data_IF_591930150038
#
_entry.id   IF_591930150038
#
_cell.length_a   1.000
_cell.length_b   1.000
_cell.length_c   1.000
_cell.angle_alpha   90.00
_cell.angle_beta   90.00
_cell.angle_gamma   90.00
#
_symmetry.space_group_name_H-M   'P 1'
#
loop_
_entity.id
_entity.type
_entity.pdbx_description
1 polymer ?
#
# COMPACT_ATOMS: atom_id res chain seq x y z
N UNK A 1 12.55 0.59 -23.75
CA UNK A 1 11.82 1.79 -23.53
C UNK A 1 10.61 2.10 -23.55
N UNK A 2 9.88 0.86 -22.78
CA UNK A 2 8.20 0.35 -22.86
C UNK A 2 7.89 0.00 -21.04
N UNK A 3 8.75 0.42 -20.37
CA UNK A 3 8.93 -0.04 -18.80
C UNK A 3 8.36 0.88 -17.33
N UNK A 4 8.04 2.03 -18.15
CA UNK A 4 7.80 3.40 -17.22
C UNK A 4 6.22 3.88 -17.25
N UNK A 5 5.41 3.10 -18.27
CA UNK A 5 3.79 3.35 -18.80
C UNK A 5 3.07 2.39 -17.74
N UNK A 6 3.13 1.07 -17.94
CA UNK A 6 2.39 0.02 -17.40
C UNK A 6 1.83 0.28 -15.75
N UNK A 7 2.86 1.57 -14.89
CA UNK A 7 2.30 1.58 -13.32
C UNK A 7 1.26 2.85 -12.98
N UNK A 8 1.49 3.65 -14.03
CA UNK A 8 0.39 5.10 -14.10
C UNK A 8 -1.18 4.69 -14.73
N UNK A 9 -0.95 3.39 -15.25
CA UNK A 9 -2.41 3.59 -15.99
C UNK A 9 -3.21 2.07 -15.17
N UNK A 10 -2.53 1.33 -14.23
CA UNK A 10 -3.22 0.51 -13.51
C UNK A 10 -4.33 1.48 -12.32
N UNK A 11 -3.40 2.62 -11.91
CA UNK A 11 -3.97 3.27 -10.99
C UNK A 11 -5.29 3.90 -11.80
N UNK A 12 -5.34 4.11 -12.69
CA UNK A 12 -6.46 4.86 -13.40
C UNK A 12 -7.82 3.81 -13.87
N UNK A 13 -7.65 2.25 -13.47
CA UNK A 13 -8.58 1.76 -13.91
C UNK A 13 -10.06 1.52 -13.29
N UNK A 14 -10.01 2.33 -11.53
CA UNK A 14 -10.51 2.02 -10.72
C UNK A 14 -11.92 3.59 -10.82
N UNK A 15 -11.92 3.69 -11.65
CA UNK A 15 -12.41 4.62 -12.36
C UNK A 15 -13.81 3.86 -13.38
N UNK A 16 -14.59 3.37 -12.49
CA UNK A 16 -16.46 3.43 -13.29
C UNK A 16 -17.12 3.71 -12.05
N UNK A 17 -18.12 4.47 -12.44
CA UNK A 17 -19.30 5.02 -11.14
C UNK A 17 -18.66 5.63 -10.33
N UNK A 18 -18.90 7.04 -10.38
CA UNK A 18 -19.69 8.58 -10.18
C UNK A 18 -19.75 9.52 -10.88
N UNK A 19 -20.74 9.91 -10.94
CA UNK A 19 -21.44 10.63 -12.04
C UNK A 19 -20.92 12.13 -11.42
N UNK A 20 -20.57 12.85 -12.57
CA UNK A 20 -19.73 14.43 -12.19
C UNK A 20 -21.20 15.49 -11.76
N UNK A 21 -21.08 15.42 -10.79
CA UNK A 21 -22.01 16.95 -10.36
C UNK A 21 -21.12 17.90 -10.68
N UNK A 22 -22.14 19.26 -10.84
CA UNK A 22 -21.26 20.21 -10.96
C UNK A 22 -21.21 21.31 -9.91
N UNK A 23 -19.95 20.70 -8.93
CA UNK A 23 -19.67 21.22 -8.08
C UNK A 23 -19.31 23.46 -8.44
N UNK A 24 -19.29 23.64 -9.72
CA UNK A 24 -19.38 24.90 -9.74
C UNK A 24 -20.86 25.65 -8.99
N UNK A 25 -21.88 25.17 -8.86
CA UNK A 25 -23.12 25.42 -7.72
C UNK A 25 -22.44 25.95 -6.27
N UNK A 26 -21.30 25.17 -5.61
CA UNK A 26 -21.35 25.51 -4.33
C UNK A 26 -20.22 26.34 -4.04
N UNK A 27 -20.49 27.20 -3.05
CA UNK A 27 -19.52 27.67 -3.05
C UNK A 27 -18.42 26.92 -1.70
N UNK A 28 -17.94 26.38 -2.22
CA UNK A 28 -16.42 25.35 -1.93
C UNK A 28 -15.18 26.33 -1.38
N UNK A 29 -14.88 27.65 -1.79
CA UNK A 29 -13.79 28.57 -1.46
C UNK A 29 -13.64 28.37 0.14
N UNK A 30 -12.85 28.36 0.73
CA UNK A 30 -12.50 28.71 2.30
C UNK A 30 -11.77 27.24 3.21
N UNK A 31 -11.73 27.54 4.37
CA UNK A 31 -10.50 26.39 5.29
C UNK A 31 -11.72 25.85 5.66
N UNK A 32 -11.15 24.69 5.85
CA UNK A 32 -11.82 23.44 6.73
C UNK A 32 -11.05 22.49 7.32
N UNK A 33 -11.40 22.72 8.71
CA UNK A 33 -10.46 22.02 9.56
C UNK A 33 -11.08 20.29 9.53
N UNK A 34 -9.66 19.65 9.25
CA UNK A 34 -9.61 17.92 8.86
C UNK A 34 -9.54 17.06 10.24
N UNK A 35 -9.95 16.18 10.57
CA UNK A 35 -9.08 15.66 12.02
C UNK A 35 -8.85 13.90 12.04
N UNK A 36 -7.94 13.63 12.37
CA UNK A 36 -8.60 11.84 12.13
C UNK A 36 -9.40 11.29 12.51
N UNK A 37 -10.05 10.54 12.08
CA UNK A 37 -10.86 9.64 12.12
C UNK A 37 -10.80 8.84 13.09
N UNK A 38 -11.58 8.45 14.43
CA UNK A 38 -11.55 7.49 14.95
C UNK A 38 -10.91 6.31 14.90
N UNK A 39 -11.82 5.49 13.71
CA UNK A 39 -10.90 3.82 13.00
C UNK A 39 -9.97 4.87 11.90
N UNK A 40 -9.42 5.77 11.40
CA UNK A 40 -8.59 5.82 10.79
C UNK A 40 -7.20 5.88 10.99
N UNK A 41 -6.39 5.08 10.03
CA UNK A 41 -4.89 5.21 10.75
C UNK A 41 -3.98 5.45 9.21
N UNK A 42 -3.41 6.27 9.46
CA UNK A 42 -2.34 5.97 7.91
C UNK A 42 -1.19 4.86 8.03
N UNK A 43 -1.34 4.97 6.38
CA UNK A 43 -0.71 3.69 5.83
C UNK A 43 1.10 3.57 6.70
N UNK A 44 1.01 2.50 7.34
CA UNK A 44 2.43 2.49 8.22
C UNK A 44 2.81 1.08 8.00
N UNK A 45 3.70 1.08 7.65
CA UNK A 45 4.76 -0.24 7.59
C UNK A 45 4.82 -1.21 9.51
N UNK A 46 4.32 -1.93 9.44
CA UNK A 46 3.48 -3.20 10.34
C UNK A 46 4.90 -4.44 10.46
N UNK A 47 5.12 -4.80 9.78
CA UNK A 47 6.77 -5.41 9.76
C UNK A 47 7.37 -5.14 8.54
N UNK A 48 8.66 -5.41 8.83
CA UNK A 48 10.23 -5.65 7.65
C UNK A 48 10.98 -6.51 8.35
N UNK A 49 11.66 -7.42 7.40
CA UNK A 49 12.06 -8.46 7.08
C UNK A 49 13.58 -8.06 6.08
N UNK A 50 14.33 -7.88 6.73
CA UNK A 50 15.91 -7.86 5.45
C UNK A 50 16.45 -8.93 5.70
N UNK A 51 16.78 -9.67 4.93
CA UNK A 51 17.76 -11.02 4.85
C UNK A 51 18.91 -10.42 4.26
N UNK A 52 20.12 -9.77 4.61
CA UNK A 52 21.14 -9.95 4.20
C UNK A 52 22.08 -11.19 3.92
N UNK A 53 22.30 -11.59 3.30
CA UNK A 53 23.51 -12.70 3.12
C UNK A 53 24.78 -12.19 2.51
N UNK A 54 25.71 -11.89 4.19
CA UNK A 54 27.38 -11.30 4.08
C UNK A 54 28.07 -12.92 4.31
N UNK A 55 27.14 -13.32 4.81
CA UNK A 55 27.55 -15.35 5.11
C UNK A 55 26.48 -15.91 5.55
N UNK A 56 25.91 -17.16 4.75
CA UNK A 56 24.93 -17.79 4.91
C UNK A 56 24.57 -18.86 6.07
N UNK A 57 23.62 -18.33 6.29
CA UNK A 57 22.42 -18.42 7.60
C UNK A 57 22.88 -19.96 7.43
N UNK A 58 22.75 -20.83 9.13
CA UNK A 58 22.84 -22.16 9.17
C UNK A 58 21.83 -23.22 8.74
N UNK A 59 20.50 -22.50 8.49
CA UNK A 59 19.27 -23.21 7.54
C UNK A 59 19.88 -23.29 6.08
N UNK A 60 20.62 -22.49 5.47
CA UNK A 60 20.87 -22.88 4.00
C UNK A 60 21.91 -24.59 4.30
N UNK A 61 21.71 -25.43 3.89
CA UNK A 61 22.26 -26.78 3.72
C UNK A 61 23.83 -26.44 3.17
N UNK A 62 24.51 -25.96 3.96
CA UNK A 62 26.15 -25.79 3.81
C UNK A 62 26.72 -26.71 2.68
N UNK A 63 26.37 -27.92 2.01
CA UNK A 63 26.50 -28.52 1.18
C UNK A 63 26.38 -27.94 -0.20
N UNK A 64 24.82 -26.93 -0.12
CA UNK A 64 24.27 -26.69 -1.57
C UNK A 64 25.44 -25.12 -1.77
N UNK A 65 25.71 -24.40 -0.87
CA UNK A 65 26.70 -23.67 -0.99
C UNK A 65 28.09 -24.22 -1.44
N UNK A 66 28.79 -25.46 -1.12
CA UNK A 66 30.06 -26.13 -1.29
C UNK A 66 29.28 -26.28 -2.65
N UNK A 67 28.52 -26.82 -3.15
CA UNK A 67 27.92 -27.60 -4.56
C UNK A 67 28.01 -26.29 -5.77
N UNK A 68 28.20 -25.00 -5.31
CA UNK A 68 27.58 -23.93 -6.04
C UNK A 68 26.40 -23.42 -6.51
N UNK A 69 25.45 -24.26 -5.72
CA UNK A 69 23.85 -23.65 -6.18
C UNK A 69 23.11 -22.97 -4.80
N UNK A 70 22.08 -22.71 -4.99
CA UNK A 70 21.19 -22.44 -4.29
C UNK A 70 19.87 -22.56 -4.73
N UNK A 71 18.85 -22.92 -3.69
CA UNK A 71 17.13 -23.16 -3.92
C UNK A 71 16.29 -22.01 -3.78
N UNK A 72 16.17 -21.67 -4.08
CA UNK A 72 15.25 -20.38 -3.71
C UNK A 72 14.28 -20.63 -2.84
N UNK A 73 13.43 -21.54 -2.58
CA UNK A 73 12.70 -22.37 -1.66
C UNK A 73 12.99 -21.82 -0.10
N UNK A 74 13.97 -22.00 -0.06
CA UNK A 74 14.69 -22.21 1.54
C UNK A 74 15.00 -20.33 1.98
N UNK A 75 15.24 -19.20 1.05
CA UNK A 75 15.15 -18.22 1.33
C UNK A 75 13.17 -17.98 1.21
N UNK A 76 12.49 -18.58 0.89
CA UNK A 76 11.24 -17.91 1.08
C UNK A 76 10.11 -18.85 2.62
N UNK A 77 10.99 -19.61 2.60
CA UNK A 77 10.81 -20.22 4.52
C UNK A 77 11.48 -19.27 5.21
N UNK A 78 12.56 -18.58 5.21
CA UNK A 78 13.34 -17.30 6.47
C UNK A 78 12.05 -16.03 5.91
N UNK A 79 11.14 -15.83 5.46
CA UNK A 79 10.78 -14.84 4.83
C UNK A 79 9.16 -15.18 5.25
N UNK A 80 9.02 -16.30 6.34
CA UNK A 80 7.42 -16.70 6.59
C UNK A 80 7.92 -15.99 8.23
N UNK A 81 6.60 -16.06 8.23
CA UNK A 81 6.54 -14.93 9.83
C UNK A 81 5.03 -14.91 10.22
N UNK A 82 4.36 -14.45 11.77
CA UNK A 82 3.45 -14.15 11.96
C UNK A 82 3.56 -12.80 12.70
N UNK A 83 2.93 -11.73 12.31
CA UNK A 83 2.72 -10.76 12.87
C UNK A 83 1.61 -9.80 13.41
N UNK A 84 1.23 -9.85 14.81
CA UNK A 84 0.24 -9.03 15.18
C UNK A 84 0.46 -7.33 14.40
N UNK A 85 -0.75 -6.78 14.61
CA UNK A 85 -1.34 -5.24 14.70
C UNK A 85 -2.92 -5.40 15.00
N UNK A 86 -2.42 -3.63 15.12
CA UNK A 86 -3.91 -3.20 15.77
C UNK A 86 -4.31 -2.07 14.84
N UNK A 87 -6.10 -2.42 14.37
CA UNK A 87 -6.94 -1.52 13.54
C UNK A 87 -8.05 -1.08 14.25
N UNK A 88 -8.76 -0.13 14.39
CA UNK A 88 -9.51 0.40 15.31
C UNK A 88 -9.23 -0.13 16.65
N UNK A 89 -10.03 -1.05 17.24
CA UNK A 89 -10.00 -1.23 18.45
C UNK A 89 -9.88 -2.75 18.69
N UNK A 90 -9.42 -3.72 17.46
CA UNK A 90 -9.15 -5.33 17.27
C UNK A 90 -7.76 -5.40 17.32
N UNK A 91 -7.61 -6.51 17.48
CA UNK A 91 -6.28 -7.29 17.15
C UNK A 91 -6.69 -8.27 15.85
N UNK A 92 -5.51 -8.07 14.88
CA UNK A 92 -5.55 -9.10 13.80
C UNK A 92 -3.77 -9.55 13.61
N UNK A 93 -3.70 -10.82 12.72
CA UNK A 93 -2.52 -11.53 12.63
C UNK A 93 -2.29 -11.48 11.33
N UNK A 94 -1.39 -10.52 10.58
CA UNK A 94 -1.07 -10.96 9.28
C UNK A 94 0.03 -12.58 9.41
N UNK A 95 -0.32 -13.36 8.84
CA UNK A 95 0.62 -14.59 8.26
C UNK A 95 0.66 -14.60 7.42
N UNK A 96 2.15 -14.39 6.77
CA UNK A 96 3.10 -14.75 5.72
C UNK A 96 3.29 -16.20 5.95
N UNK A 97 3.01 -17.17 4.62
CA UNK A 97 3.31 -18.69 4.33
C UNK A 97 3.82 -18.96 2.99
N UNK A 98 4.69 -19.17 3.00
CA UNK A 98 5.04 -19.69 1.34
C UNK A 98 4.48 -21.14 0.93
N UNK A 99 3.72 -21.51 0.41
CA UNK A 99 2.89 -22.86 0.27
C UNK A 99 4.26 -23.76 -0.92
N UNK A 100 4.72 -22.99 -1.59
CA UNK A 100 5.65 -23.31 -2.97
C UNK A 100 6.40 -21.99 -3.63
N UNK A 101 6.71 -22.23 -4.43
CA UNK A 101 7.66 -21.69 -5.21
C UNK A 101 6.86 -21.08 -6.27
N UNK A 102 7.42 -20.11 -6.93
CA UNK A 102 6.52 -19.26 -6.90
C UNK A 102 4.23 -19.66 -6.98
N UNK A 103 3.52 -19.25 -5.99
CA UNK A 103 2.55 -20.04 -6.31
C UNK A 103 1.78 -19.38 -7.85
N UNK A 104 1.08 -20.68 -7.91
CA UNK A 104 0.27 -21.04 -9.20
C UNK A 104 -0.86 -20.12 -8.68
N UNK A 105 -1.53 -19.20 -7.74
CA UNK A 105 -1.95 -18.41 -7.69
C UNK A 105 -2.07 -17.42 -6.52
N UNK A 106 -2.69 -15.89 -6.70
CA UNK A 106 -2.19 -14.68 -6.54
C UNK A 106 -2.22 -14.45 -5.18
N UNK A 107 -1.23 -14.26 -4.48
CA UNK A 107 -1.32 -13.59 -3.09
C UNK A 107 -1.65 -14.73 -1.64
N UNK A 108 -1.81 -15.62 -2.59
CA UNK A 108 -1.90 -16.75 -1.46
C UNK A 108 -1.40 -17.00 -0.14
N UNK A 109 0.27 -16.81 -0.34
CA UNK A 109 1.01 -16.47 0.81
C UNK A 109 0.52 -15.81 2.01
N UNK A 110 -0.44 -14.88 2.00
CA UNK A 110 -0.66 -14.23 3.05
C UNK A 110 -2.32 -14.22 3.35
N UNK A 111 -2.57 -14.32 4.71
CA UNK A 111 -3.58 -14.25 5.16
C UNK A 111 -3.48 -13.63 6.67
N UNK A 112 -5.44 -13.16 6.66
CA UNK A 112 -5.66 -12.25 7.79
C UNK A 112 -6.32 -13.08 8.97
N UNK A 113 -5.81 -12.65 9.86
CA UNK A 113 -6.42 -13.82 11.36
C UNK A 113 -7.11 -12.93 12.44
N UNK A 114 -8.20 -12.82 12.63
CA UNK A 114 -8.38 -12.47 13.77
C UNK A 114 -7.35 -12.63 14.87
N UNK A 115 -8.28 -12.18 16.16
CA UNK A 115 -7.89 -12.52 17.82
C UNK A 115 -7.89 -13.71 18.23
N UNK A 116 -9.10 -14.49 17.39
CA UNK A 116 -9.36 -15.56 17.82
C UNK A 116 -9.08 -17.04 17.38
N UNK A 117 -7.99 -16.25 15.73
CA UNK A 117 -7.25 -17.70 15.56
C UNK A 117 -8.39 -17.59 13.79
N UNK A 118 -9.29 -17.39 13.64
CA UNK A 118 -10.15 -17.50 12.36
C UNK A 118 -9.53 -16.79 11.28
N UNK A 119 -9.48 -17.65 10.19
CA UNK A 119 -9.41 -16.22 9.00
C UNK A 119 -10.45 -15.78 8.68
N UNK A 120 -10.22 -14.19 8.21
CA UNK A 120 -11.19 -13.02 7.71
C UNK A 120 -11.01 -12.97 6.40
N UNK A 121 -12.47 -13.14 5.58
CA UNK A 121 -12.57 -13.16 4.37
C UNK A 121 -11.37 -11.92 3.49
N UNK A 122 -10.79 -11.65 3.36
CA UNK A 122 -9.99 -10.82 2.14
C UNK A 122 -10.34 -10.73 0.83
N UNK A 123 -10.21 -9.19 0.02
CA UNK A 123 -9.88 -9.23 -1.48
C UNK A 123 -9.38 -8.93 -1.61
N UNK A 124 -8.48 -9.61 -3.02
CA UNK A 124 -7.34 -9.07 -3.90
C UNK A 124 -7.67 -7.53 -4.70
N UNK A 125 -6.95 -6.37 -4.27
CA UNK A 125 -7.56 -5.23 -5.19
C UNK A 125 -6.41 -5.20 -5.93
N UNK A 126 -5.03 -6.08 -6.13
CA UNK A 126 -4.53 -5.57 -6.74
C UNK A 126 -3.03 -6.58 -6.68
N UNK A 127 -2.38 -7.33 -7.87
CA UNK A 127 -1.42 -8.49 -7.48
C UNK A 127 -0.06 -7.80 -8.81
N UNK A 128 0.89 -8.02 -8.33
CA UNK A 128 2.12 -8.63 -9.10
C UNK A 128 3.22 -9.18 -8.64
N UNK A 129 3.26 -10.34 -8.91
CA UNK A 129 3.96 -11.51 -9.02
C UNK A 129 5.04 -11.63 -9.75
N UNK A 130 6.19 -12.25 -9.77
CA UNK A 130 7.32 -11.95 -10.58
C UNK A 130 8.18 -13.31 -10.13
N UNK A 131 8.34 -14.29 -10.78
CA UNK A 131 9.13 -15.28 -10.46
C UNK A 131 10.33 -15.72 -11.28
N UNK A 132 11.47 -16.53 -11.03
CA UNK A 132 12.58 -16.69 -11.40
C UNK A 132 12.84 -17.87 -11.70
N UNK A 133 13.69 -18.85 -12.05
CA UNK A 133 14.40 -20.46 -11.73
C UNK A 133 14.17 -20.60 -10.02
N UNK A 134 13.97 -21.50 -9.44
CA UNK A 134 14.33 -21.94 -8.48
C UNK A 134 15.59 -22.57 -7.98
N UNK A 135 16.71 -22.81 -8.54
CA UNK A 135 17.81 -23.18 -8.79
C UNK A 135 18.80 -22.12 -9.41
N UNK A 136 19.20 -21.47 -8.77
CA UNK A 136 20.60 -20.88 -8.88
C UNK A 136 21.91 -21.06 -8.85
N UNK A 137 22.55 -21.31 -9.68
CA UNK A 137 24.10 -21.74 -9.84
C UNK A 137 25.13 -20.69 -10.08
N UNK A 138 26.01 -20.41 -8.89
CA UNK A 138 26.82 -19.07 -8.89
C UNK A 138 28.36 -19.16 -10.42
N UNK A 139 27.79 -20.23 -10.39
CA UNK A 139 29.68 -20.26 -11.02
C UNK A 139 28.80 -20.44 -12.59
N UNK A 140 27.69 -20.69 -13.24
CA UNK A 140 27.28 -20.83 -14.22
C UNK A 140 27.30 -19.46 -14.70
N UNK A 141 26.95 -18.18 -13.99
CA UNK A 141 26.78 -17.25 -14.86
C UNK A 141 26.75 -16.00 -13.96
N UNK A 142 28.09 -14.84 -14.03
CA UNK A 142 28.73 -13.83 -13.37
C UNK A 142 27.65 -12.72 -13.88
N UNK A 143 26.76 -12.34 -13.14
CA UNK A 143 25.93 -11.25 -13.30
C UNK A 143 24.68 -11.20 -11.87
N UNK A 144 23.53 -10.86 -12.99
CA UNK A 144 22.15 -10.98 -12.01
C UNK A 144 21.76 -12.33 -11.83
N UNK A 145 21.30 -12.70 -11.07
CA UNK A 145 20.88 -14.44 -11.00
C UNK A 145 18.96 -13.97 -10.81
N UNK A 146 18.39 -14.80 -10.47
CA UNK A 146 16.98 -14.87 -10.96
C UNK A 146 16.41 -13.86 -9.57
N UNK A 147 15.57 -13.16 -9.97
CA UNK A 147 14.68 -11.96 -8.99
C UNK A 147 13.40 -12.79 -8.58
N UNK A 148 12.67 -12.53 -7.77
CA UNK A 148 11.42 -12.56 -7.26
C UNK A 148 10.78 -11.66 -6.80
N UNK A 149 9.76 -11.32 -7.09
CA UNK A 149 8.81 -10.32 -6.52
C UNK A 149 7.98 -10.22 -6.11
N UNK A 150 6.84 -10.19 -5.44
CA UNK A 150 5.10 -9.94 -5.61
C UNK A 150 5.06 -8.72 -4.46
N UNK A 151 4.52 -7.99 -5.22
CA UNK A 151 3.29 -6.81 -4.92
C UNK A 151 2.07 -7.32 -4.63
N UNK A 152 1.14 -7.26 -3.73
CA UNK A 152 -0.34 -7.72 -3.20
C UNK A 152 -0.71 -6.30 -2.54
N UNK A 153 -2.17 -6.04 -2.59
CA UNK A 153 -2.76 -5.52 -2.29
C UNK A 153 -4.06 -5.94 -1.87
N UNK A 154 -4.47 -5.72 -0.53
CA UNK A 154 -5.53 -6.87 -0.13
C UNK A 154 -6.34 -6.19 0.65
N UNK A 155 -7.72 -5.92 0.27
CA UNK A 155 -8.89 -4.94 1.77
C UNK A 155 -9.75 -6.30 2.39
N UNK A 156 -9.62 -6.19 3.87
CA UNK A 156 -10.65 -6.52 5.06
C UNK A 156 -11.37 -5.90 5.09
N UNK A 157 -12.25 -6.53 6.02
CA UNK A 157 -13.45 -5.57 6.19
C UNK A 157 -13.22 -6.05 8.03
N UNK A 158 -12.89 -4.35 8.68
CA UNK A 158 -13.13 -4.63 10.22
C UNK A 158 -14.81 -4.94 11.30
N UNK A 159 -14.65 -5.85 11.50
CA UNK A 159 -16.03 -6.40 12.16
C UNK A 159 -17.23 -5.15 13.37
N UNK A 160 -15.97 -4.73 14.19
CA UNK A 160 -16.20 -3.62 14.85
C UNK A 160 -16.92 -2.23 14.16
N UNK A 161 -15.70 -1.88 13.09
CA UNK A 161 -16.22 -0.15 12.29
C UNK A 161 -16.71 -0.20 11.76
N UNK A 162 -16.30 -1.37 10.62
CA UNK A 162 -17.34 -2.05 9.32
C UNK A 162 -16.49 -1.27 8.04
N UNK A 163 -15.21 -0.97 8.95
CA UNK A 163 -14.70 -0.10 7.79
C UNK A 163 -13.72 -0.77 7.15
N UNK A 164 -13.31 -0.34 5.65
CA UNK A 164 -12.85 -1.35 5.13
C UNK A 164 -11.29 -0.77 5.20
N UNK A 165 -10.20 -1.75 5.33
CA UNK A 165 -8.79 -1.44 5.43
C UNK A 165 -7.95 -2.12 4.54
N UNK A 166 -6.90 -1.72 4.28
CA UNK A 166 -5.86 -1.80 3.63
C UNK A 166 -4.67 -2.34 3.75
N UNK A 167 -4.23 -3.81 3.24
CA UNK A 167 -3.08 -4.27 3.49
C UNK A 167 -2.49 -4.39 2.20
N UNK A 168 -0.77 -3.96 2.50
CA UNK A 168 0.09 -4.46 1.21
C UNK A 168 1.17 -4.91 1.84
N UNK A 169 1.18 -5.92 0.87
CA UNK A 169 2.50 -6.80 0.77
C UNK A 169 3.57 -6.47 -0.02
N UNK A 170 4.90 -6.36 0.21
CA UNK A 170 5.68 -6.18 -0.75
C UNK A 170 7.17 -7.31 -0.25
N UNK A 171 7.72 -8.27 -1.29
CA UNK A 171 8.40 -8.62 -1.29
C UNK A 171 9.35 -8.97 -2.27
N UNK A 172 10.80 -8.97 -1.78
CA UNK A 172 11.70 -9.14 -2.87
C UNK A 172 12.70 -9.98 -2.28
N UNK A 173 13.36 -10.90 -4.13
CA UNK A 173 14.45 -11.67 -3.55
C UNK A 173 15.73 -11.51 -4.85
N UNK A 174 16.65 -11.25 -4.52
CA UNK A 174 17.37 -10.87 -5.28
C UNK A 174 19.28 -11.67 -5.11
N UNK A 175 19.50 -12.55 -6.27
CA UNK A 175 20.47 -13.40 -6.05
C UNK A 175 21.18 -12.95 -7.42
N UNK A 176 22.10 -12.74 -7.16
CA UNK A 176 23.53 -11.91 -7.57
C UNK A 176 25.05 -12.86 -7.54
N UNK A 177 25.47 -13.16 -8.47
CA UNK A 177 26.22 -14.13 -8.45
C UNK A 177 27.69 -13.20 -9.12
N UNK A 178 28.81 -14.09 -8.43
CA UNK A 178 30.17 -13.47 -8.77
C UNK A 178 31.16 -14.72 -8.81
N UNK A 179 32.21 -13.86 -9.21
CA UNK A 179 33.71 -14.99 -9.94
C UNK A 179 34.13 -15.65 -8.69
N UNK A 180 33.90 -14.93 -7.00
CA UNK A 180 34.82 -15.21 -5.92
C UNK A 180 33.21 -15.37 -4.84
N UNK A 181 33.33 -16.37 -4.00
CA UNK A 181 32.51 -16.36 -3.09
C UNK A 181 31.74 -15.18 -2.07
N UNK A 182 32.91 -14.24 -1.83
CA UNK A 182 32.77 -12.99 -1.40
C UNK A 182 32.06 -11.86 -2.14
N UNK A 183 31.62 -12.55 -3.63
CA UNK A 183 30.88 -11.30 -4.66
C UNK A 183 29.59 -12.09 -4.97
N UNK A 184 29.16 -12.94 -3.97
CA UNK A 184 27.84 -14.03 -4.47
C UNK A 184 27.24 -12.89 -3.02
N UNK A 185 25.99 -12.62 -3.48
CA UNK A 185 24.83 -12.08 -2.58
C UNK A 185 23.79 -12.12 -2.68
N UNK A 186 22.58 -12.52 -1.67
CA UNK A 186 21.03 -12.99 -1.79
C UNK A 186 21.03 -11.47 -0.99
N UNK A 187 19.98 -11.00 -1.52
CA UNK A 187 19.31 -9.98 -0.38
C UNK A 187 17.54 -10.39 -0.82
N UNK A 188 17.11 -10.65 0.56
CA UNK A 188 15.76 -11.12 0.54
C UNK A 188 15.05 -9.79 1.52
N UNK A 189 13.98 -9.44 1.13
CA UNK A 189 12.85 -8.97 2.07
C UNK A 189 11.22 -8.54 1.93
N UNK A 190 10.70 -8.54 3.34
CA UNK A 190 9.87 -8.71 2.94
C UNK A 190 8.87 -7.36 3.82
N UNK A 191 7.92 -6.61 3.63
CA UNK A 191 7.76 -5.52 4.01
C UNK A 191 5.90 -5.74 4.34
N UNK A 192 5.43 -5.63 5.10
CA UNK A 192 3.90 -5.17 5.66
C UNK A 192 3.53 -3.63 5.67
N UNK A 193 2.69 -3.29 5.02
CA UNK A 193 2.01 -1.93 5.60
C UNK A 193 0.44 -2.15 5.66
N UNK A 194 -0.17 -1.65 6.17
CA UNK A 194 -1.72 -1.47 6.77
C UNK A 194 -2.04 -0.05 7.04
N UNK A 195 -3.35 0.06 6.68
CA UNK A 195 -4.28 1.58 6.78
C UNK A 195 -5.29 1.56 5.95
N UNK A 196 -5.72 2.98 5.96
CA UNK A 196 -7.52 3.27 5.69
C UNK A 196 -6.83 4.20 4.28
N UNK A 197 -7.95 4.21 3.28
CA UNK A 197 -7.54 5.13 2.03
C UNK A 197 -7.91 6.34 2.70
N UNK A 198 -8.85 6.84 3.08
CA UNK A 198 -9.11 7.97 4.20
C UNK A 198 -9.10 7.44 5.56
N UNK A 199 -8.75 8.40 6.19
CA UNK A 199 -8.16 9.02 7.63
C UNK A 199 -8.38 10.40 8.12
N UNK A 200 -7.94 11.29 6.97
CA UNK A 200 -8.57 12.82 7.34
C UNK A 200 -10.17 12.92 6.99
N UNK A 201 -10.72 13.56 7.58
CA UNK A 201 -12.09 14.12 7.42
C UNK A 201 -12.73 15.05 8.28
N UNK A 202 -13.10 16.20 7.58
CA UNK A 202 -14.09 17.39 8.13
C UNK A 202 -15.30 17.68 7.83
N UNK A 203 -16.02 18.81 8.19
CA UNK A 203 -17.51 19.22 7.50
C UNK A 203 -17.46 20.32 7.84
N UNK A 204 -17.96 20.79 6.55
CA UNK A 204 -18.15 22.19 6.19
C UNK A 204 -19.74 22.49 5.86
N UNK A 205 -20.27 23.62 6.64
CA UNK A 205 -21.73 24.24 6.36
C UNK A 205 -21.78 25.10 5.09
N UNK A 206 -22.09 24.68 4.37
CA UNK A 206 -22.36 25.65 2.84
C UNK A 206 -23.99 26.33 3.36
N UNK A 207 -24.59 26.59 5.17
CA UNK A 207 -25.50 27.66 5.29
C UNK A 207 -26.82 26.79 4.72
N UNK A 208 -27.50 27.33 3.57
CA UNK A 208 -29.17 26.88 2.99
C UNK A 208 -28.67 25.99 2.22
N UNK A 209 -27.98 25.83 1.59
CA UNK A 209 -27.29 24.46 0.44
C UNK A 209 -26.72 23.08 1.65
N UNK A 210 -26.84 23.04 2.81
CA UNK A 210 -27.00 22.07 3.93
C UNK A 210 -25.09 22.20 4.03
N UNK A 211 -24.61 20.89 4.57
CA UNK A 211 -23.35 20.50 4.67
C UNK A 211 -22.60 19.51 3.89
N UNK A 212 -20.86 19.94 3.61
CA UNK A 212 -20.17 18.76 2.98
C UNK A 212 -19.54 18.14 3.77
N UNK A 213 -19.32 17.00 3.47
CA UNK A 213 -18.46 16.02 4.09
C UNK A 213 -17.10 15.95 3.14
N UNK A 214 -16.50 16.54 3.82
CA UNK A 214 -14.40 16.67 2.89
C UNK A 214 -13.23 15.61 3.91
N UNK A 215 -12.96 14.46 2.66
CA UNK A 215 -12.26 13.66 3.18
C UNK A 215 -10.79 13.63 2.30
N UNK A 216 -9.61 13.47 2.97
CA UNK A 216 -8.06 13.16 2.03
C UNK A 216 -8.05 11.53 2.41
N UNK A 217 -7.71 11.21 0.59
CA UNK A 217 -7.42 10.21 0.49
C UNK A 217 -6.04 9.94 0.06
N UNK A 218 -5.60 8.90 1.27
CA UNK A 218 -4.17 8.83 0.66
C UNK A 218 -4.13 7.54 -0.50
N UNK A 219 -4.25 8.14 -1.93
CA UNK A 219 -3.89 7.47 -2.79
C UNK A 219 -2.93 6.96 -3.55
N UNK A 220 -1.90 6.75 -3.20
CA UNK A 220 -0.71 6.01 -3.81
C UNK A 220 -0.39 5.16 -2.31
N UNK A 221 -0.83 5.28 -1.41
CA UNK A 221 -1.01 4.33 -0.12
C UNK A 221 0.36 4.36 0.48
N UNK A 222 1.21 5.74 0.55
CA UNK A 222 2.51 5.92 1.32
C UNK A 222 2.47 6.50 2.77
N UNK A 223 1.66 6.89 3.18
CA UNK A 223 1.16 7.38 4.44
C UNK A 223 1.27 8.95 4.57
N UNK A 224 1.39 9.27 3.98
CA UNK A 224 1.71 10.40 3.48
C UNK A 224 0.78 11.31 2.86
N UNK A 225 0.64 12.36 2.90
CA UNK A 225 -0.59 13.55 2.00
C UNK A 225 0.38 14.69 1.19
N UNK A 226 0.65 14.65 0.24
CA UNK A 226 1.10 15.32 -1.06
C UNK A 226 0.50 14.92 -2.08
N UNK A 227 0.92 16.07 -3.37
CA UNK A 227 0.33 15.94 -4.85
C UNK A 227 -0.09 14.57 -5.66
N UNK A 228 -0.05 13.56 -5.10
CA UNK A 228 -0.34 12.15 -5.63
C UNK A 228 -1.65 11.71 -4.92
N UNK A 229 -2.30 12.40 -3.95
CA UNK A 229 -3.13 12.04 -3.25
C UNK A 229 -4.75 12.84 -3.77
N UNK A 230 -5.51 12.61 -3.21
CA UNK A 230 -7.15 13.17 -3.62
C UNK A 230 -7.82 13.83 -2.71
N UNK A 231 -8.53 14.58 -2.61
CA UNK A 231 -9.58 15.35 -1.93
C UNK A 231 -10.43 14.40 -2.38
N UNK A 232 -11.51 14.13 -1.33
CA UNK A 232 -12.87 13.48 -2.04
C UNK A 232 -13.93 14.04 -1.49
N UNK A 233 -14.71 14.99 -1.85
CA UNK A 233 -16.07 15.61 -1.38
C UNK A 233 -17.11 15.03 -1.34
N UNK A 234 -18.35 14.81 -0.31
CA UNK A 234 -19.09 13.80 -0.07
C UNK A 234 -20.26 14.79 -0.14
N UNK A 235 -21.42 14.98 -0.93
CA UNK A 235 -22.85 15.89 -0.52
C UNK A 235 -24.10 14.96 -1.15
N UNK A 236 -24.99 15.04 -0.30
CA UNK A 236 -26.10 14.54 -0.26
C UNK A 236 -26.15 13.12 -1.24
N UNK A 237 -25.31 12.62 -0.76
CA UNK A 237 -24.74 10.94 -1.46
C UNK A 237 -23.94 11.21 -2.70
N UNK A 238 -23.55 12.16 -3.11
CA UNK A 238 -22.32 12.00 -4.07
C UNK A 238 -21.29 12.36 -3.75
N UNK A 239 -20.60 12.01 -4.73
CA UNK A 239 -18.72 11.73 -4.47
C UNK A 239 -18.43 12.18 -5.99
N UNK A 240 -17.35 13.15 -5.40
CA UNK A 240 -16.07 13.73 -6.14
C UNK A 240 -14.79 13.57 -5.34
N UNK A 241 -14.00 13.84 -6.41
CA UNK A 241 -12.23 13.87 -6.39
C UNK A 241 -11.56 14.26 -7.01
N UNK A 242 -10.57 15.31 -6.42
CA UNK A 242 -9.72 16.50 -6.79
C UNK A 242 -8.60 16.06 -6.11
N UNK A 243 -7.45 16.22 -7.21
CA UNK A 243 -5.86 16.04 -6.81
C UNK A 243 -6.09 17.32 -5.84
N UNK A 244 -5.38 16.40 -4.66
CA UNK A 244 -4.78 17.49 -3.29
C UNK A 244 -3.33 18.07 -4.15
N UNK A 245 -3.05 19.54 -3.57
CA UNK A 245 -2.64 20.16 -3.83
C UNK A 245 -1.96 20.89 -5.44
N UNK A 246 -3.07 20.29 -6.29
CA UNK A 246 -3.22 20.91 -7.80
C UNK A 246 -4.39 21.94 -7.92
N UNK A 247 -4.01 22.27 -9.35
CA UNK A 247 -5.34 22.89 -9.70
C UNK A 247 -6.39 21.69 -10.34
N UNK A 248 -7.57 21.87 -10.26
CA UNK A 248 -8.43 20.69 -10.87
C UNK A 248 -9.74 21.80 -11.00
N UNK A 249 -10.40 21.38 -12.46
CA UNK A 249 -11.55 21.74 -12.63
C UNK A 249 -12.57 21.33 -12.24
N UNK A 250 -13.69 21.93 -11.70
CA UNK A 250 -14.66 21.70 -11.63
C UNK A 250 -15.97 22.35 -12.10
N UNK A 251 -16.15 21.85 -12.94
CA UNK A 251 -17.60 22.48 -13.68
C UNK A 251 -16.72 23.49 -14.59
N UNK A 252 -17.45 24.55 -14.52
CA UNK A 252 -17.25 26.22 -15.22
C UNK A 252 -15.82 26.76 -14.06
N UNK A 253 -15.47 26.30 -13.48
CA UNK A 253 -14.47 27.21 -12.43
C UNK A 253 -13.03 26.24 -11.96
N UNK A 254 -12.16 26.65 -12.26
CA UNK A 254 -10.96 25.86 -11.49
C UNK A 254 -10.84 26.21 -10.22
N UNK A 255 -10.68 25.08 -9.23
CA UNK A 255 -10.41 25.17 -7.57
C UNK A 255 -8.77 24.55 -7.60
N UNK A 256 -8.07 25.46 -6.43
CA UNK A 256 -7.21 24.87 -5.86
C UNK A 256 -7.42 24.09 -4.17
N UNK A 257 -6.39 23.07 -4.16
CA UNK A 257 -7.27 22.53 -2.53
C UNK A 257 -5.56 22.60 -2.04
N UNK A 258 -5.45 22.87 -0.89
CA UNK A 258 -3.80 22.97 -0.17
C UNK A 258 -4.21 22.44 1.05
N UNK A 259 -3.63 21.58 1.52
CA UNK A 259 -3.90 20.62 2.69
C UNK A 259 -2.71 21.39 3.56
N UNK A 260 -2.44 22.13 4.86
CA UNK A 260 -1.47 22.40 5.75
C UNK A 260 -1.70 21.30 7.32
N UNK A 261 -0.49 20.92 7.61
CA UNK A 261 -0.71 20.71 8.96
C UNK A 261 -0.76 21.19 9.80
N UNK A 262 -1.43 21.54 10.63
CA UNK A 262 -1.93 23.03 11.83
C UNK A 262 -1.44 22.63 13.29
N UNK A 263 -1.02 21.60 13.50
CA UNK A 263 -0.16 21.07 14.28
C UNK A 263 0.68 19.49 14.42
N UNK A 264 1.61 19.51 14.52
CA UNK A 264 2.25 18.54 14.84
C UNK A 264 2.18 17.61 15.62
N UNK A 265 1.94 17.53 16.98
CA UNK A 265 1.25 16.98 18.01
C UNK A 265 -0.27 16.39 17.84
N UNK A 266 -1.36 16.70 17.33
CA UNK A 266 -2.72 16.61 17.33
C UNK A 266 -3.18 15.93 15.74
N UNK A 267 -2.48 15.91 14.55
CA UNK A 267 -2.76 14.83 13.39
C UNK A 267 -4.20 16.03 12.66
N UNK A 268 -4.00 17.52 13.39
CA UNK A 268 -5.46 18.56 12.87
C UNK A 268 -4.47 19.05 11.41
N UNK A 269 -5.59 18.70 10.72
CA UNK A 269 -4.96 19.64 8.98
C UNK A 269 -5.88 20.90 9.03
N UNK A 270 -5.52 22.22 8.31
CA UNK A 270 -6.44 23.21 7.52
C UNK A 270 -6.18 22.63 5.87
N UNK A 271 -7.30 22.32 5.64
CA UNK A 271 -7.81 21.97 3.53
C UNK A 271 -8.12 23.55 3.72
N UNK A 272 -7.61 24.20 2.28
CA UNK A 272 -7.61 25.47 1.99
C UNK A 272 -8.41 25.04 0.72
N UNK A 273 -9.81 25.01 0.48
CA UNK A 273 -9.96 25.43 -0.60
C UNK A 273 -10.19 26.77 -1.75
N UNK A 274 -9.61 27.23 -2.58
CA UNK A 274 -9.92 28.34 -3.30
C UNK A 274 -9.96 28.57 -4.95
N UNK A 275 -10.67 29.51 -5.51
CA UNK A 275 -10.66 29.46 -6.77
C UNK A 275 -10.10 30.10 -7.70
N UNK A 276 -9.37 29.47 -8.62
CA UNK A 276 -7.93 30.08 -9.38
C UNK A 276 -9.46 30.83 -11.09
N UNK A 277 -8.67 32.41 -10.70
CA UNK A 277 -9.31 32.96 -12.21
C UNK A 277 -8.52 32.89 -13.12
#
# INVERSE_FOLDING_TARGET
MYRRIGLVLMIAVLITFTGCTDLSKFDLPGQVELERKDDGLPFRQIYIHNYPLDHPSPSLNLFAIVLDFIKVSDIFSDLEFTKQFSVAHNHYFAVVKFKEIPPGLPCDFIKIRNSQGKEVPITILSQNIQGGDDKYFFYRLPGKGPNFSGDCLLSFVDEASKTEWLLRSNYTIDCEGGSRTSDRTIRASITITVGTRYYLEGVRDLGPDGTVTIQVLDWNLDGSFNDADMVQIVHSGKIERFALNKKVHGGSKEYGMDLKRENTDEDRYGLTIYTIK
#
